data_IF_827255404045
#
_entry.id   IF_827255404045
#
_cell.length_a   1.000
_cell.length_b   1.000
_cell.length_c   1.000
_cell.angle_alpha   90.00
_cell.angle_beta   90.00
_cell.angle_gamma   90.00
#
_symmetry.space_group_name_H-M   'P 1'
#
loop_
_entity.id
_entity.type
_entity.pdbx_description
1 polymer ?
#
# COMPACT_ATOMS: atom_id res chain seq x y z
N UNK A 1 -25.51 -11.39 -47.09
CA UNK A 1 -24.10 -10.85 -46.72
C UNK A 1 -23.96 -10.27 -45.70
N UNK A 2 -24.95 -10.47 -44.64
CA UNK A 2 -25.34 -9.82 -43.40
C UNK A 2 -25.69 -10.96 -42.55
N UNK A 3 -25.57 -12.04 -42.97
CA UNK A 3 -25.53 -13.18 -41.83
C UNK A 3 -24.09 -13.89 -41.36
N UNK A 4 -23.27 -13.49 -41.95
CA UNK A 4 -21.97 -13.67 -41.71
C UNK A 4 -20.48 -12.46 -40.88
N UNK A 5 -21.64 -11.48 -40.79
CA UNK A 5 -20.66 -10.35 -40.05
C UNK A 5 -20.75 -10.72 -38.59
N UNK A 6 -21.99 -10.92 -38.02
CA UNK A 6 -22.05 -10.94 -36.42
C UNK A 6 -21.80 -12.39 -35.87
N UNK A 7 -21.27 -13.50 -37.04
CA UNK A 7 -20.17 -14.70 -36.18
C UNK A 7 -18.69 -14.48 -35.82
N UNK A 8 -18.02 -12.93 -36.33
CA UNK A 8 -16.52 -12.50 -36.44
C UNK A 8 -16.44 -11.73 -34.86
N UNK A 9 -17.15 -11.30 -34.36
CA UNK A 9 -17.43 -10.63 -33.24
C UNK A 9 -17.16 -11.16 -32.05
N UNK A 10 -17.27 -12.36 -31.58
CA UNK A 10 -17.21 -12.93 -30.54
C UNK A 10 -16.24 -13.53 -30.62
N UNK A 11 -14.90 -13.75 -31.01
CA UNK A 11 -13.36 -14.17 -30.87
C UNK A 11 -12.55 -13.34 -30.30
N UNK A 12 -12.50 -12.23 -30.06
CA UNK A 12 -11.55 -11.49 -29.82
C UNK A 12 -12.56 -10.67 -27.89
N UNK A 13 -12.82 -11.58 -27.38
CA UNK A 13 -13.20 -11.36 -25.78
C UNK A 13 -13.13 -12.54 -24.86
N UNK A 14 -11.84 -13.33 -25.73
CA UNK A 14 -11.51 -14.07 -24.59
C UNK A 14 -10.16 -14.15 -23.88
N UNK A 15 -9.51 -12.83 -24.22
CA UNK A 15 -7.92 -12.61 -23.75
C UNK A 15 -8.48 -11.53 -22.70
N UNK A 16 -9.34 -11.09 -21.78
CA UNK A 16 -9.72 -10.16 -20.75
C UNK A 16 -9.45 -10.97 -19.43
N UNK A 17 -9.86 -12.45 -19.03
CA UNK A 17 -9.81 -12.84 -18.16
C UNK A 17 -9.01 -13.19 -17.27
N UNK A 18 -7.52 -13.03 -17.66
CA UNK A 18 -6.28 -13.45 -17.12
C UNK A 18 -5.98 -12.17 -15.94
N UNK A 19 -5.91 -11.02 -16.64
CA UNK A 19 -5.61 -9.96 -15.49
C UNK A 19 -6.56 -9.63 -14.43
N UNK A 20 -7.53 -10.07 -14.67
CA UNK A 20 -8.39 -9.86 -13.19
C UNK A 20 -8.40 -10.99 -12.10
N UNK A 21 -7.69 -11.81 -12.70
CA UNK A 21 -7.72 -12.81 -11.91
C UNK A 21 -6.19 -12.74 -10.72
N UNK A 22 -4.98 -12.53 -11.80
CA UNK A 22 -3.92 -11.99 -10.97
C UNK A 22 -3.84 -11.17 -10.29
N UNK A 23 -4.98 -9.82 -10.56
CA UNK A 23 -4.98 -8.78 -9.12
C UNK A 23 -5.93 -9.04 -8.17
N UNK A 24 -6.59 -10.58 -8.42
CA UNK A 24 -7.60 -10.27 -7.35
C UNK A 24 -6.72 -11.59 -5.91
N UNK A 25 -6.13 -11.81 -6.47
CA UNK A 25 -5.10 -13.09 -5.34
C UNK A 25 -3.78 -12.26 -4.60
N UNK A 26 -3.44 -10.97 -5.49
CA UNK A 26 -2.42 -10.63 -5.08
C UNK A 26 -3.56 -9.05 -3.86
N UNK A 27 -4.47 -8.57 -4.33
CA UNK A 27 -5.44 -8.17 -3.37
C UNK A 27 -5.65 -8.92 -2.23
N UNK A 28 -6.64 -10.27 -2.09
CA UNK A 28 -6.28 -11.31 -1.02
C UNK A 28 -5.32 -11.52 -0.13
N UNK A 29 -4.16 -11.32 -1.14
CA UNK A 29 -3.00 -11.20 -0.22
C UNK A 29 -2.69 -10.45 0.64
N UNK A 30 -2.90 -9.16 0.12
CA UNK A 30 -3.06 -7.84 0.89
C UNK A 30 -4.09 -7.61 2.00
N UNK A 31 -5.00 -8.03 1.50
CA UNK A 31 -5.51 -7.82 2.70
C UNK A 31 -5.80 -9.15 3.65
N UNK A 32 -5.13 -10.15 3.65
CA UNK A 32 -4.48 -11.29 4.63
C UNK A 32 -4.22 -10.83 5.68
N UNK A 33 -2.67 -9.86 5.16
CA UNK A 33 -1.53 -9.12 5.71
C UNK A 33 -2.21 -8.00 6.72
N UNK A 34 -3.02 -7.23 5.92
CA UNK A 34 -3.48 -6.27 7.02
C UNK A 34 -4.74 -6.46 7.91
N UNK A 35 -5.40 -7.95 7.86
CA UNK A 35 -6.24 -8.12 8.63
C UNK A 35 -5.59 -9.29 9.70
N UNK A 36 -4.39 -9.56 9.68
CA UNK A 36 -3.38 -10.66 10.67
C UNK A 36 -2.69 -9.57 11.54
N UNK A 37 -2.57 -8.36 11.10
CA UNK A 37 -1.89 -7.59 12.02
C UNK A 37 -2.36 -7.30 13.35
N UNK A 38 -1.96 -6.61 14.24
CA UNK A 38 -2.61 -6.52 15.39
C UNK A 38 -2.80 -5.01 15.08
N UNK A 39 -2.93 -4.05 16.43
CA UNK A 39 -2.76 -2.56 16.16
C UNK A 39 -1.27 -2.08 16.43
N UNK A 40 -0.52 -2.64 17.37
CA UNK A 40 1.13 -2.63 17.47
C UNK A 40 1.78 -2.55 16.34
N UNK A 41 1.42 -4.21 15.49
CA UNK A 41 2.16 -4.54 14.20
C UNK A 41 2.03 -3.17 13.20
N UNK A 42 0.51 -2.82 13.15
CA UNK A 42 0.20 -1.66 12.18
C UNK A 42 1.16 -0.58 12.71
N UNK A 43 1.30 0.10 13.60
CA UNK A 43 2.53 0.86 13.88
C UNK A 43 3.33 0.67 13.94
N UNK A 44 4.11 -0.31 13.84
CA UNK A 44 5.76 -0.59 14.02
C UNK A 44 5.46 -0.33 12.39
N UNK A 45 4.95 -1.23 11.55
CA UNK A 45 5.45 -1.25 10.01
C UNK A 45 4.91 0.50 9.69
N UNK A 46 3.79 1.23 10.39
CA UNK A 46 4.57 2.44 10.14
C UNK A 46 5.57 3.49 10.21
N UNK A 47 5.91 3.12 11.56
CA UNK A 47 7.38 3.50 11.90
C UNK A 47 8.68 2.99 10.74
N UNK A 48 8.45 1.97 10.65
CA UNK A 48 9.20 1.34 9.82
C UNK A 48 9.46 2.15 8.55
N UNK A 49 8.40 2.18 7.70
CA UNK A 49 8.44 3.35 6.73
C UNK A 49 8.53 4.56 6.82
N UNK A 50 8.33 5.25 7.64
CA UNK A 50 8.43 6.50 7.43
C UNK A 50 10.56 6.63 8.32
N UNK A 51 10.94 5.98 9.06
CA UNK A 51 12.54 5.66 9.01
C UNK A 51 12.90 5.05 7.80
N UNK A 52 12.65 4.19 7.02
CA UNK A 52 12.75 4.40 5.45
C UNK A 52 12.62 5.58 4.80
N UNK A 53 11.65 6.19 4.84
CA UNK A 53 11.52 7.64 4.03
C UNK A 53 12.62 8.47 4.33
N UNK A 54 13.09 8.68 5.77
CA UNK A 54 14.09 9.46 6.62
C UNK A 54 15.03 9.00 5.69
N UNK A 55 15.92 8.40 5.00
CA UNK A 55 17.00 8.30 4.37
C UNK A 55 16.95 9.17 3.49
N UNK A 56 16.10 9.63 2.86
CA UNK A 56 15.72 10.54 1.66
C UNK A 56 17.01 11.32 1.71
N UNK A 57 17.05 11.86 0.37
CA UNK A 57 18.36 12.65 0.76
C UNK A 57 17.74 14.07 1.12
N UNK A 58 16.71 14.57 0.51
CA UNK A 58 15.63 15.80 1.02
C UNK A 58 15.51 15.46 1.97
N UNK A 59 15.02 14.43 3.04
CA UNK A 59 14.48 14.45 3.99
C UNK A 59 15.09 14.46 4.94
N UNK A 60 16.12 13.85 4.97
CA UNK A 60 17.30 13.17 6.02
C UNK A 60 17.70 14.21 6.86
N UNK A 61 18.01 15.73 6.61
CA UNK A 61 18.85 16.84 7.62
C UNK A 61 17.19 17.18 8.12
N UNK A 62 15.95 16.52 7.81
CA UNK A 62 15.05 16.97 9.19
C UNK A 62 14.53 16.12 10.16
N UNK A 63 14.90 14.77 9.71
CA UNK A 63 15.02 13.27 10.88
C UNK A 63 16.10 13.00 11.80
N UNK A 64 15.75 13.29 12.91
CA UNK A 64 17.13 12.70 14.17
C UNK A 64 16.59 10.57 14.41
N UNK A 65 17.03 10.59 13.17
CA UNK A 65 17.00 8.81 12.93
C UNK A 65 18.68 8.10 12.85
N UNK A 66 18.57 6.99 13.65
CA UNK A 66 19.90 6.76 13.82
C UNK A 66 20.35 5.54 12.55
N UNK A 67 21.32 5.07 12.53
CA UNK A 67 21.28 3.67 12.05
C UNK A 67 20.48 2.23 13.07
N UNK A 68 20.87 2.38 14.01
CA UNK A 68 21.02 1.08 15.27
C UNK A 68 19.53 1.27 15.41
N UNK A 69 18.06 2.43 15.00
CA UNK A 69 17.05 2.98 14.77
C UNK A 69 16.09 1.96 13.41
N UNK A 70 17.23 1.94 12.55
CA UNK A 70 16.24 1.74 11.04
C UNK A 70 16.92 -0.30 11.45
N UNK A 71 18.29 0.02 11.63
CA UNK A 71 18.70 -1.63 11.87
C UNK A 71 17.23 -2.61 12.98
N UNK A 72 17.23 -2.09 14.30
CA UNK A 72 16.04 -2.71 14.76
C UNK A 72 14.89 -2.69 14.57
N UNK A 73 14.13 -1.75 13.89
CA UNK A 73 12.83 -1.81 13.09
C UNK A 73 12.92 -3.10 11.87
N UNK A 74 14.15 -3.11 11.16
CA UNK A 74 14.38 -3.92 10.04
C UNK A 74 14.28 -5.26 10.71
N UNK A 75 14.71 -5.81 11.88
CA UNK A 75 14.72 -7.20 12.13
C UNK A 75 13.13 -7.31 12.57
N UNK A 76 12.81 -6.24 13.37
CA UNK A 76 11.12 -6.17 13.91
C UNK A 76 10.31 -6.75 12.36
N UNK A 77 10.41 -5.84 11.40
CA UNK A 77 9.18 -6.10 10.28
C UNK A 77 9.90 -7.45 9.46
N UNK A 78 10.73 -7.76 9.14
CA UNK A 78 11.48 -9.13 8.94
C UNK A 78 11.12 -10.43 9.57
N UNK A 79 10.84 -10.32 10.83
CA UNK A 79 10.37 -11.00 11.59
C UNK A 79 8.98 -10.81 11.74
N UNK A 80 7.88 -10.01 11.42
CA UNK A 80 6.61 -9.74 11.18
C UNK A 80 6.21 -10.34 9.80
N UNK A 81 7.11 -10.05 8.87
CA UNK A 81 6.86 -10.23 7.31
C UNK A 81 6.69 -11.93 7.55
N UNK A 82 7.82 -12.39 8.23
CA UNK A 82 7.74 -14.05 8.17
C UNK A 82 7.00 -14.63 8.47
N UNK A 83 6.17 -14.47 9.77
CA UNK A 83 5.35 -14.86 10.67
C UNK A 83 3.62 -14.41 9.68
N UNK A 84 3.38 -13.52 9.15
CA UNK A 84 2.59 -13.63 8.45
C UNK A 84 2.41 -14.30 6.99
N UNK A 85 3.40 -14.18 6.43
CA UNK A 85 3.56 -15.11 5.29
C UNK A 85 3.69 -16.88 5.39
N UNK A 86 4.57 -17.18 6.35
CA UNK A 86 4.28 -18.32 6.80
C UNK A 86 3.82 -19.28 7.55
N UNK A 87 2.88 -17.93 8.64
CA UNK A 87 1.80 -18.80 9.44
C UNK A 87 0.55 -18.41 9.46
N UNK A 88 0.31 -16.90 9.12
CA UNK A 88 -0.80 -16.47 9.05
C UNK A 88 -1.66 -16.17 7.58
N UNK A 89 -0.86 -16.41 6.40
CA UNK A 89 -1.27 -16.23 5.42
C UNK A 89 -0.56 -17.24 4.36
N UNK A 90 -0.33 -18.51 4.68
CA UNK A 90 0.00 -19.42 3.74
C UNK A 90 -0.05 -19.31 2.56
N UNK A 91 -1.49 -19.59 2.24
CA UNK A 91 -2.57 -19.94 1.39
C UNK A 91 -2.52 -18.83 0.14
N UNK A 92 -2.91 -17.57 0.77
CA UNK A 92 -3.10 -16.74 -0.08
C UNK A 92 -1.74 -15.83 -0.34
N UNK A 93 -0.45 -16.08 0.61
CA UNK A 93 1.12 -15.58 -0.30
C UNK A 93 1.43 -17.10 -1.49
N UNK A 94 1.34 -17.97 -0.93
CA UNK A 94 1.17 -19.68 -2.24
C UNK A 94 0.12 -18.98 -3.62
N UNK A 95 -0.72 -18.46 -3.24
CA UNK A 95 -1.31 -18.34 -4.38
C UNK A 95 -1.41 -17.02 -5.45
N UNK A 96 -0.64 -16.07 -4.88
CA UNK A 96 -0.44 -14.74 -5.46
C UNK A 96 1.26 -15.28 -5.89
N UNK A 97 1.55 -16.02 -5.51
CA UNK A 97 3.47 -16.18 -5.85
C UNK A 97 3.07 -17.22 -6.86
N UNK A 98 2.09 -18.13 -7.12
CA UNK A 98 1.43 -19.24 -8.65
C UNK A 98 1.58 -18.09 -9.63
N UNK A 99 0.20 -17.19 -9.02
CA UNK A 99 -0.15 -16.38 -10.58
C UNK A 99 1.05 -15.35 -11.03
N UNK A 100 1.46 -14.74 -10.73
CA UNK A 100 2.06 -13.40 -10.57
C UNK A 100 3.18 -12.69 -10.36
N UNK A 101 3.81 -13.88 -9.16
CA UNK A 101 5.10 -13.79 -8.54
C UNK A 101 5.67 -12.60 -7.52
N UNK A 102 6.59 -11.70 -7.80
CA UNK A 102 6.96 -10.40 -7.18
C UNK A 102 5.95 -9.52 -7.44
N UNK A 103 5.40 -9.30 -8.46
CA UNK A 103 4.64 -8.44 -8.91
C UNK A 103 2.79 -8.62 -7.82
N UNK A 104 2.37 -9.72 -7.50
CA UNK A 104 2.09 -9.90 -6.35
C UNK A 104 2.34 -9.41 -5.05
N UNK A 105 3.54 -9.45 -4.72
CA UNK A 105 3.72 -9.11 -3.64
C UNK A 105 3.98 -7.66 -3.17
N UNK A 106 4.41 -6.95 -4.76
CA UNK A 106 4.39 -5.64 -4.53
C UNK A 106 2.76 -4.95 -4.63
N UNK A 107 2.02 -5.83 -5.41
CA UNK A 107 0.36 -5.62 -5.09
C UNK A 107 0.14 -5.85 -3.44
N UNK A 108 0.30 -6.16 -3.30
CA UNK A 108 -0.09 -6.66 -1.38
C UNK A 108 0.63 -5.69 -0.40
N UNK A 109 2.29 -5.57 -1.13
CA UNK A 109 2.62 -4.66 0.32
C UNK A 109 2.43 -3.19 -0.08
N UNK A 110 1.58 -2.70 -1.56
CA UNK A 110 1.01 -1.35 -1.88
C UNK A 110 -0.52 -1.12 -0.92
N UNK A 111 -1.59 -2.17 -0.38
CA UNK A 111 -2.27 -2.29 0.17
C UNK A 111 -1.55 -2.18 1.78
N UNK A 112 -0.87 -2.98 2.05
CA UNK A 112 -0.13 -2.77 3.27
C UNK A 112 0.30 -1.28 3.52
N UNK A 113 1.21 -0.40 2.82
CA UNK A 113 1.41 0.68 3.00
C UNK A 113 0.53 1.84 3.09
N UNK A 114 -0.99 1.47 2.21
CA UNK A 114 -1.81 2.16 2.43
C UNK A 114 -2.75 2.37 3.69
N UNK A 115 -2.63 1.34 4.30
CA UNK A 115 -2.75 0.95 6.03
C UNK A 115 -2.16 1.44 7.06
N UNK A 116 -0.81 1.33 6.63
CA UNK A 116 0.07 2.10 7.50
C UNK A 116 0.23 3.61 7.42
N UNK A 117 -0.12 4.05 5.67
CA UNK A 117 -0.25 5.49 5.98
C UNK A 117 -1.68 5.93 6.64
N UNK A 118 -2.63 5.10 6.74
CA UNK A 118 -3.84 5.67 7.50
C UNK A 118 -3.31 5.54 9.23
N UNK A 119 -2.81 4.76 9.22
CA UNK A 119 -2.47 4.80 10.81
C UNK A 119 -1.47 5.99 11.34
N UNK A 120 -1.06 6.55 10.51
CA UNK A 120 -0.50 7.93 10.45
C UNK A 120 -0.87 8.69 10.82
N UNK A 121 -1.86 8.90 9.90
CA UNK A 121 -2.81 9.92 9.49
C UNK A 121 -3.66 10.28 10.66
N UNK A 122 -4.83 9.23 11.17
CA UNK A 122 -5.32 9.33 11.99
C UNK A 122 -5.13 9.70 13.46
N UNK A 123 -3.21 9.82 13.56
CA UNK A 123 -2.82 10.61 14.73
C UNK A 123 -2.79 12.38 15.07
N UNK A 124 -4.20 12.70 15.81
CA UNK A 124 -4.38 14.01 15.77
C UNK A 124 -3.35 14.96 15.34
N UNK A 125 -2.09 14.97 16.05
CA UNK A 125 -1.31 15.87 15.89
C UNK A 125 -0.68 15.67 14.36
N UNK A 126 -0.40 14.61 13.83
CA UNK A 126 0.08 15.03 12.46
C UNK A 126 -1.19 15.49 11.65
N UNK A 127 -2.76 15.34 12.18
CA UNK A 127 -3.32 15.49 10.76
C UNK A 127 -3.20 17.62 11.00
N UNK A 128 -3.10 17.90 12.17
CA UNK A 128 -2.85 19.02 12.96
C UNK A 128 -1.45 20.03 12.18
N UNK A 129 -0.35 19.43 12.09
CA UNK A 129 0.31 19.77 11.73
C UNK A 129 0.42 19.78 10.20
N UNK A 130 0.00 18.61 9.28
CA UNK A 130 -0.48 18.47 7.54
C UNK A 130 -1.78 19.51 7.61
N UNK A 131 -2.53 20.22 8.38
CA UNK A 131 -3.42 20.88 8.37
C UNK A 131 -3.20 22.88 8.09
N UNK A 132 -2.11 22.66 8.55
CA UNK A 132 -1.26 24.14 9.28
C UNK A 132 -0.95 24.76 8.12
N UNK A 133 -1.26 24.41 7.05
CA UNK A 133 -0.56 25.17 5.44
C UNK A 133 -2.05 25.96 5.13
N UNK A 134 -3.04 25.80 5.67
CA UNK A 134 -4.44 26.15 5.47
C UNK A 134 -4.23 27.73 5.70
N UNK A 135 -3.58 28.21 6.93
CA UNK A 135 -3.26 29.92 7.38
C UNK A 135 -2.55 30.68 6.29
N UNK A 136 -1.80 30.15 5.19
CA UNK A 136 -1.09 30.87 4.11
C UNK A 136 -1.97 30.63 3.13
N UNK A 137 -3.14 30.02 2.83
CA UNK A 137 -4.14 30.11 1.83
C UNK A 137 -4.76 31.30 1.33
N UNK A 138 -4.85 31.80 0.30
CA UNK A 138 -5.28 33.20 -0.46
C UNK A 138 -6.59 32.69 -0.51
N UNK A 139 -7.57 33.49 0.59
CA UNK A 139 -8.65 33.11 0.62
C UNK A 139 -9.88 33.89 -0.03
N UNK A 140 -9.10 35.33 -0.53
CA UNK A 140 -9.91 35.58 -1.46
C UNK A 140 -9.87 35.14 -2.80
N UNK A 141 -8.46 34.34 -3.28
CA UNK A 141 -8.36 33.36 -4.84
C UNK A 141 -9.64 32.28 -4.23
N UNK A 142 -9.72 31.44 -3.55
CA UNK A 142 -10.78 30.23 -3.35
C UNK A 142 -12.12 30.59 -3.21
N UNK A 143 -12.11 32.08 -2.61
CA UNK A 143 -13.48 32.85 -2.88
C UNK A 143 -13.92 32.73 -4.31
N UNK A 144 -13.20 33.34 -5.06
CA UNK A 144 -13.82 33.71 -6.29
C UNK A 144 -13.86 32.53 -7.09
N UNK A 145 -13.30 31.62 -6.90
CA UNK A 145 -13.16 29.56 -7.45
C UNK A 145 -14.93 28.84 -7.16
N UNK A 146 -15.14 29.59 -5.97
CA UNK A 146 -16.33 28.45 -5.22
C UNK A 146 -17.54 29.41 -5.38
N UNK A 147 -17.78 30.69 -5.59
CA UNK A 147 -18.74 31.39 -5.52
C UNK A 147 -19.52 31.25 -6.73
#
# INVERSE_FOLDING_TARGET
>A
MFKYVCAALVVLSTFYCSATHASQEAQRFGTCLTDSMTGKERKNLAKWIFLGMSTHSTIRPYANVTKDDIDEINQYVGSLITRLVTEDCPEQAKAAADLTGAAAFEQAFKIVGEVAMQELMTEPSVGQSLGAFEKYLDQQKFNDVFQ
#
